data_IF_293761409324
#
_entry.id   IF_293761409324
#
_cell.length_a   1.000
_cell.length_b   1.000
_cell.length_c   1.000
_cell.angle_alpha   90.00
_cell.angle_beta   90.00
_cell.angle_gamma   90.00
#
_symmetry.space_group_name_H-M   'P 1'
#
loop_
_entity.id
_entity.type
_entity.pdbx_description
1 polymer ?
#
# COMPACT_ATOMS: atom_id res chain seq x y z
N UNK A 1 2.73 -15.27 -1.19
CA UNK A 1 2.80 -13.80 -0.89
C UNK A 1 0.88 -13.40 -1.13
N UNK A 2 0.06 -14.09 -1.75
CA UNK A 2 -1.73 -14.10 -1.94
C UNK A 2 -2.32 -14.60 -0.75
N UNK A 3 -1.04 -14.99 0.08
CA UNK A 3 -2.10 -15.21 1.66
C UNK A 3 -1.76 -13.95 2.83
N UNK A 4 -1.72 -12.92 2.08
CA UNK A 4 -1.02 -11.51 3.05
C UNK A 4 -2.49 -11.06 3.27
N UNK A 5 -3.49 -10.85 2.38
CA UNK A 5 -4.53 -10.16 2.44
C UNK A 5 -6.21 -11.41 2.51
N UNK A 6 -6.55 -10.88 3.77
CA UNK A 6 -7.65 -11.81 4.18
C UNK A 6 -8.89 -11.17 4.11
N UNK A 7 -10.39 -12.06 3.55
CA UNK A 7 -11.52 -11.04 3.28
C UNK A 7 -11.73 -9.92 4.63
N UNK A 8 -11.88 -10.75 5.52
CA UNK A 8 -12.49 -10.19 6.99
C UNK A 8 -11.36 -8.58 7.51
N UNK A 9 -10.29 -8.49 6.00
CA UNK A 9 -9.59 -7.36 6.73
C UNK A 9 -10.16 -6.27 5.30
N UNK A 10 -11.22 -6.33 4.51
CA UNK A 10 -10.85 -5.99 2.93
C UNK A 10 -11.78 -4.52 3.63
N UNK A 11 -11.65 -3.67 3.06
CA UNK A 11 -12.82 -2.27 3.47
C UNK A 11 -13.36 -2.08 2.12
N UNK A 12 -14.82 -2.00 2.17
CA UNK A 12 -15.56 -2.36 0.90
C UNK A 12 -16.01 -0.92 0.51
N UNK A 13 -16.35 0.19 1.81
CA UNK A 13 -16.76 1.84 1.79
C UNK A 13 -15.61 2.44 0.78
N UNK A 14 -16.01 3.20 -0.32
CA UNK A 14 -14.92 3.82 -1.30
C UNK A 14 -14.86 4.75 0.07
N UNK A 15 -13.09 5.30 -0.09
CA UNK A 15 -12.77 6.45 0.49
C UNK A 15 -12.05 7.54 -0.54
N UNK A 16 -12.68 8.66 -0.31
CA UNK A 16 -11.43 9.61 -0.75
C UNK A 16 -10.32 9.96 -1.29
N UNK A 17 -10.26 10.17 -2.69
CA UNK A 17 -9.41 10.19 -3.26
C UNK A 17 -8.88 11.39 -3.45
N UNK A 18 -7.45 11.52 -4.30
CA UNK A 18 -6.71 13.09 -4.14
C UNK A 18 -7.07 12.79 -5.94
N UNK A 19 -7.61 14.19 -6.24
CA UNK A 19 -8.19 14.28 -7.66
C UNK A 19 -7.02 13.72 -8.98
N UNK A 20 -6.28 15.08 -8.61
CA UNK A 20 -4.55 14.88 -9.58
C UNK A 20 -3.93 13.44 -9.80
N UNK A 21 -4.47 12.12 -8.98
CA UNK A 21 -3.43 11.00 -9.01
C UNK A 21 -4.32 10.06 -9.21
N UNK A 22 -5.96 9.94 -8.66
CA UNK A 22 -6.74 8.92 -9.19
C UNK A 22 -7.27 8.90 -10.45
N UNK A 23 -6.69 7.63 -11.19
CA UNK A 23 -7.75 7.16 -12.37
C UNK A 23 -8.74 7.04 -12.63
N UNK A 24 -9.50 6.16 -11.65
CA UNK A 24 -10.54 5.54 -11.35
C UNK A 24 -10.73 4.07 -10.94
N UNK A 25 -12.00 3.56 -10.29
CA UNK A 25 -12.28 2.60 -10.00
C UNK A 25 -12.49 1.12 -10.45
N UNK A 26 -12.59 -0.01 -10.11
CA UNK A 26 -12.67 -1.16 -11.16
C UNK A 26 -12.88 -2.10 -10.05
N UNK A 27 -14.40 -2.72 -10.28
CA UNK A 27 -15.00 -3.94 -9.10
C UNK A 27 -14.41 -4.70 -9.26
N UNK A 28 -13.56 -5.49 -8.39
CA UNK A 28 -13.08 -7.31 -8.56
C UNK A 28 -13.49 -7.86 -7.55
N UNK A 29 -13.72 -8.97 -7.60
CA UNK A 29 -14.38 -10.33 -7.17
C UNK A 29 -12.72 -10.89 -6.60
N UNK A 30 -12.78 -10.75 -5.31
CA UNK A 30 -11.89 -11.28 -4.63
C UNK A 30 -12.42 -12.42 -2.92
N UNK A 31 -12.35 -13.82 -3.86
CA UNK A 31 -12.93 -14.93 -3.18
C UNK A 31 -14.81 -14.92 -3.14
N UNK A 32 -15.07 -14.49 -2.04
CA UNK A 32 -16.76 -13.93 -2.34
C UNK A 32 -17.09 -13.08 -2.08
N UNK A 33 -16.15 -11.85 -2.04
CA UNK A 33 -16.80 -10.42 -2.21
C UNK A 33 -16.29 -9.54 -3.28
N UNK A 34 -17.05 -8.54 -3.17
CA UNK A 34 -16.85 -7.58 -4.84
C UNK A 34 -16.32 -6.35 -3.71
N UNK A 35 -14.99 -6.13 -4.25
CA UNK A 35 -14.12 -5.27 -3.44
C UNK A 35 -13.51 -3.92 -4.83
N UNK A 36 -13.34 -2.66 -4.16
CA UNK A 36 -12.88 -1.74 -4.93
C UNK A 36 -11.57 -1.79 -5.15
N UNK A 37 -10.91 -1.73 -6.45
CA UNK A 37 -9.80 -1.56 -6.59
C UNK A 37 -9.29 -0.62 -7.40
N UNK A 38 -8.54 0.64 -6.60
CA UNK A 38 -8.54 1.85 -6.94
C UNK A 38 -6.95 1.70 -7.83
N UNK A 39 -7.62 2.54 -9.09
CA UNK A 39 -6.42 2.92 -10.16
C UNK A 39 -5.78 4.23 -9.75
N UNK A 40 -4.78 4.64 -9.25
CA UNK A 40 -4.04 5.42 -9.24
C UNK A 40 -2.68 5.26 -10.12
N UNK A 41 -2.11 7.21 -9.78
CA UNK A 41 -0.63 7.45 -10.37
C UNK A 41 0.14 8.08 -9.25
N UNK A 42 1.64 8.15 -9.14
CA UNK A 42 2.13 9.08 -8.65
C UNK A 42 2.00 10.22 -9.05
N UNK A 43 2.03 11.33 -8.37
CA UNK A 43 1.76 12.91 -8.31
C UNK A 43 3.32 13.25 -8.86
N UNK A 44 3.18 13.96 -9.81
CA UNK A 44 4.22 14.64 -11.03
C UNK A 44 5.67 15.28 -9.97
N UNK A 45 4.76 15.90 -8.65
CA UNK A 45 5.53 16.50 -7.44
C UNK A 45 6.41 15.46 -7.13
N UNK A 46 6.51 13.98 -7.23
CA UNK A 46 6.94 12.79 -6.29
C UNK A 46 8.01 11.86 -7.27
N UNK A 47 7.66 12.17 -8.60
CA UNK A 47 7.67 11.07 -9.60
C UNK A 47 7.27 12.05 -10.86
N UNK A 48 8.58 12.33 -12.22
CA UNK A 48 8.05 13.08 -13.16
C UNK A 48 7.57 11.77 -14.10
N UNK A 49 7.90 10.59 -13.93
CA UNK A 49 7.17 9.42 -14.75
C UNK A 49 5.99 8.99 -14.59
N UNK A 50 4.88 9.67 -13.05
CA UNK A 50 3.66 9.39 -12.78
C UNK A 50 3.34 7.79 -12.66
N UNK A 51 3.96 7.24 -12.25
CA UNK A 51 3.75 6.02 -12.35
C UNK A 51 2.60 5.21 -11.70
N UNK A 52 2.01 4.35 -12.31
CA UNK A 52 0.49 4.35 -12.35
C UNK A 52 0.80 2.50 -11.40
N UNK A 53 -0.42 2.50 -11.16
CA UNK A 53 -0.46 1.58 -9.59
C UNK A 53 -2.21 0.94 -9.57
N UNK A 54 -2.28 0.15 -8.53
CA UNK A 54 -3.63 -0.20 -8.89
C UNK A 54 -3.61 -0.88 -6.90
N UNK A 55 -4.27 -0.36 -6.13
CA UNK A 55 -4.69 -0.39 -4.92
C UNK A 55 -5.75 -1.11 -4.62
N UNK A 56 -5.64 -2.15 -2.98
CA UNK A 56 -7.08 -2.54 -2.40
C UNK A 56 -6.63 -2.08 -1.09
N UNK A 57 -7.89 -1.64 -0.72
CA UNK A 57 -7.87 -1.06 0.47
C UNK A 57 -7.84 -2.10 1.76
N UNK A 58 -7.46 -2.26 2.73
CA UNK A 58 -7.50 -3.38 3.87
C UNK A 58 -6.96 -2.70 5.27
N UNK A 59 -8.37 -3.05 6.25
CA UNK A 59 -8.08 -3.01 7.73
C UNK A 59 -6.64 -3.41 8.50
N UNK A 60 -5.66 -4.63 8.01
CA UNK A 60 -4.71 -4.58 8.45
C UNK A 60 -4.25 -5.56 7.39
N UNK A 61 -2.79 -5.68 7.35
CA UNK A 61 -1.85 -7.53 7.04
C UNK A 61 -1.64 -8.18 7.76
N UNK A 62 -2.20 -9.25 7.84
CA UNK A 62 -1.99 -10.46 8.96
C UNK A 62 -0.45 -11.31 8.26
N UNK A 63 0.68 -10.22 9.07
CA UNK A 63 2.14 -11.01 8.78
C UNK A 63 3.23 -10.32 9.77
N UNK A 64 3.73 -11.48 10.43
CA UNK A 64 4.91 -11.02 11.45
C UNK A 64 6.17 -10.29 10.47
N UNK A 65 6.70 -10.56 9.43
CA UNK A 65 7.52 -10.23 8.85
C UNK A 65 7.35 -8.61 8.09
N UNK A 66 6.20 -7.36 8.65
CA UNK A 66 6.14 -6.46 7.64
C UNK A 66 6.44 -5.42 8.20
N UNK A 67 7.18 -4.70 7.55
CA UNK A 67 8.09 -3.69 8.12
C UNK A 67 7.80 -2.28 7.15
N UNK A 68 7.46 -1.19 8.31
CA UNK A 68 7.07 0.14 7.89
C UNK A 68 8.24 0.80 7.92
N UNK A 69 8.64 1.76 6.73
CA UNK A 69 9.86 2.14 6.50
C UNK A 69 9.76 3.61 6.72
N UNK A 70 9.96 4.53 7.64
CA UNK A 70 9.58 6.02 8.19
C UNK A 70 10.39 6.93 6.98
N UNK A 71 9.28 8.09 6.04
CA UNK A 71 9.98 8.53 5.39
C UNK A 71 10.86 9.83 5.70
N UNK A 72 11.58 9.67 5.69
CA UNK A 72 12.67 10.81 6.00
C UNK A 72 12.14 12.68 6.08
N UNK A 73 11.18 12.42 5.13
CA UNK A 73 10.73 13.90 5.25
C UNK A 73 8.92 13.59 5.12
N UNK A 74 8.60 14.01 6.49
CA UNK A 74 7.33 14.09 7.19
C UNK A 74 6.04 14.94 6.12
N UNK A 75 6.43 16.22 5.41
CA UNK A 75 5.74 16.78 4.53
C UNK A 75 5.48 15.77 3.17
N UNK A 76 6.26 14.74 2.47
CA UNK A 76 6.08 14.23 1.65
C UNK A 76 4.78 13.20 1.56
N UNK A 77 4.81 12.63 3.03
CA UNK A 77 3.97 11.18 3.42
C UNK A 77 2.46 12.05 4.06
N UNK A 78 2.69 13.33 3.98
CA UNK A 78 1.35 14.18 4.25
C UNK A 78 0.95 14.33 2.27
N UNK A 79 1.90 14.17 1.75
CA UNK A 79 1.11 14.17 -0.09
C UNK A 79 0.28 12.84 -0.62
N UNK A 80 -0.95 12.56 0.26
CA UNK A 80 -1.57 11.32 -0.07
C UNK A 80 -1.97 11.25 -0.95
N UNK A 81 -2.32 9.64 -1.83
CA UNK A 81 -3.44 9.52 -2.28
C UNK A 81 -4.69 8.99 -1.96
N UNK A 82 -4.85 9.61 -0.68
CA UNK A 82 -6.00 9.58 0.21
C UNK A 82 -6.31 10.84 1.50
N UNK A 83 -6.58 11.93 0.63
CA UNK A 83 -6.94 13.03 1.79
C UNK A 83 -6.95 12.76 2.98
N UNK A 84 -6.09 13.62 3.87
CA UNK A 84 -6.70 13.37 5.60
C UNK A 84 -5.51 12.47 5.77
N UNK A 85 -5.22 11.71 5.39
CA UNK A 85 -3.91 10.62 5.94
C UNK A 85 -2.32 10.71 5.55
N UNK A 86 -1.66 10.44 6.39
CA UNK A 86 -0.15 10.28 5.73
C UNK A 86 0.21 9.03 5.68
N UNK A 87 1.27 8.95 4.84
CA UNK A 87 1.38 7.65 4.64
C UNK A 87 2.58 6.50 4.59
N UNK A 88 3.15 5.92 4.89
CA UNK A 88 4.38 5.00 4.96
C UNK A 88 4.32 3.62 4.67
N UNK A 89 5.81 3.33 3.40
CA UNK A 89 5.96 2.87 2.45
C UNK A 89 6.04 1.23 3.73
N UNK A 90 5.39 0.01 3.57
CA UNK A 90 5.32 -0.95 4.16
C UNK A 90 6.17 -2.30 2.39
N UNK A 91 6.94 -2.70 3.96
CA UNK A 91 7.19 -3.97 2.57
C UNK A 91 7.83 -5.14 4.11
N UNK A 92 8.07 -6.41 3.14
CA UNK A 92 8.65 -7.26 3.37
C UNK A 92 9.79 -8.23 2.94
N UNK A 93 10.85 -8.65 3.90
CA UNK A 93 12.08 -9.38 3.51
C UNK A 93 11.90 -10.38 2.26
N UNK A 94 12.36 -10.54 1.42
CA UNK A 94 12.54 -11.44 0.29
C UNK A 94 14.11 -11.21 0.16
N UNK A 95 14.75 -12.43 0.88
CA UNK A 95 16.37 -12.92 0.59
C UNK A 95 16.96 -11.91 1.64
N UNK A 96 17.85 -11.08 0.89
CA UNK A 96 18.00 -9.50 1.29
C UNK A 96 17.64 -8.29 1.03
N UNK A 97 16.66 -8.25 0.31
CA UNK A 97 16.17 -6.81 -0.64
C UNK A 97 15.04 -7.17 0.56
N UNK A 98 14.48 -5.67 0.69
CA UNK A 98 12.78 -5.50 0.88
C UNK A 98 11.78 -5.32 -0.24
N UNK A 99 11.17 -5.75 -0.10
CA UNK A 99 10.03 -6.12 -1.30
C UNK A 99 8.82 -4.89 -1.10
N UNK A 100 8.30 -3.98 -1.54
CA UNK A 100 7.49 -3.32 -1.39
C UNK A 100 6.23 -3.41 -1.47
N UNK A 101 5.25 -3.58 -0.60
CA UNK A 101 3.87 -4.28 -1.01
C UNK A 101 2.82 -3.29 -0.61
N UNK A 102 3.13 -1.64 -0.44
CA UNK A 102 2.29 -0.74 -0.54
C UNK A 102 2.61 0.24 1.16
N UNK A 103 1.62 0.88 1.08
CA UNK A 103 1.57 1.49 1.80
C UNK A 103 0.60 1.36 3.32
N UNK A 104 0.45 2.08 5.03
CA UNK A 104 -0.02 2.22 5.95
C UNK A 104 -0.23 3.61 5.80
N UNK A 105 -1.58 3.87 5.78
CA UNK A 105 -2.32 5.46 5.89
C UNK A 105 -2.65 4.92 7.41
N UNK A 106 -2.32 6.50 7.85
CA UNK A 106 -2.52 7.14 9.10
C UNK A 106 -3.25 8.79 9.33
N UNK A 107 -4.18 8.67 10.05
CA UNK A 107 -4.88 9.92 10.19
C UNK A 107 -4.64 10.53 11.44
N UNK A 108 -4.96 11.75 11.52
CA UNK A 108 -4.23 12.81 13.11
C UNK A 108 -5.04 12.15 14.06
N UNK A 109 -6.27 11.16 14.29
CA UNK A 109 -6.62 10.67 15.17
C UNK A 109 -6.13 9.32 16.08
N UNK A 110 -5.42 8.56 14.99
CA UNK A 110 -4.34 7.80 14.99
C UNK A 110 -5.33 6.26 13.89
N UNK A 111 -6.38 6.57 13.21
CA UNK A 111 -7.33 5.23 13.04
C UNK A 111 -5.59 5.14 11.59
N UNK A 112 -6.23 3.88 10.52
CA UNK A 112 -5.19 3.87 9.95
C UNK A 112 -5.96 1.95 9.34
N UNK A 113 -5.25 2.13 7.81
CA UNK A 113 -5.55 1.29 6.72
C UNK A 113 -4.72 0.86 5.93
N UNK A 114 -4.26 -0.29 5.28
CA UNK A 114 -3.44 0.16 4.23
C UNK A 114 -3.36 -0.23 3.04
N UNK A 115 -3.07 0.23 2.13
CA UNK A 115 -2.97 0.18 0.77
C UNK A 115 -2.17 -0.52 0.01
N UNK A 116 -2.74 -2.12 -0.40
CA UNK A 116 -2.06 -3.09 -0.99
C UNK A 116 -1.34 -3.12 -2.25
N UNK A 117 -0.64 -2.64 -2.94
CA UNK A 117 -0.55 -2.72 -4.29
C UNK A 117 -0.74 -4.31 -5.05
N UNK A 118 -1.59 -4.17 -6.19
CA UNK A 118 -2.31 -5.74 -6.49
C UNK A 118 -1.73 -5.27 -8.21
N UNK A 119 -2.23 -6.55 -8.48
CA UNK A 119 -2.41 -6.45 -9.97
C UNK A 119 -3.39 -7.20 -10.28
N UNK A 120 -4.58 -6.97 -11.12
CA UNK A 120 -5.68 -7.23 -11.59
C UNK A 120 -5.39 -8.99 -12.33
N UNK A 121 -5.95 -9.44 -12.31
CA UNK A 121 -5.35 -11.27 -12.94
C UNK A 121 -7.17 -11.60 -13.09
N UNK A 122 -7.88 -11.36 -14.19
CA UNK A 122 -9.32 -12.43 -14.21
C UNK A 122 -9.03 -13.85 -14.49
N UNK A 123 -7.71 -13.88 -14.75
CA UNK A 123 -7.77 -15.75 -14.88
C UNK A 123 -7.49 -16.50 -14.21
N UNK A 124 -7.47 -15.65 -12.64
CA UNK A 124 -7.49 -16.67 -11.58
C UNK A 124 -8.24 -16.54 -10.83
N UNK A 125 -8.53 -17.68 -9.51
CA UNK A 125 -9.68 -17.90 -9.15
C UNK A 125 -9.77 -16.65 -7.93
N UNK A 126 -8.88 -16.14 -7.57
CA UNK A 126 -8.67 -15.05 -6.40
C UNK A 126 -9.19 -13.85 -7.59
N UNK A 127 -8.71 -13.74 -8.47
CA UNK A 127 -9.53 -12.20 -9.19
C UNK A 127 -8.05 -11.15 -9.23
N UNK A 128 -7.00 -11.98 -8.42
CA UNK A 128 -5.74 -10.80 -7.97
C UNK A 128 -4.51 -11.29 -8.08
N UNK A 129 -3.34 -10.47 -8.09
CA UNK A 129 -1.68 -10.71 -6.92
C UNK A 129 -1.48 -9.75 -6.13
N UNK A 130 -0.88 -10.06 -4.92
CA UNK A 130 0.02 -9.07 -4.27
C UNK A 130 0.66 -8.50 -5.33
N UNK A 131 1.46 -7.31 -5.75
CA UNK A 131 2.35 -6.79 -7.03
C UNK A 131 2.98 -6.07 -5.59
N UNK A 132 4.31 -5.75 -6.38
CA UNK A 132 5.28 -4.92 -5.85
C UNK A 132 5.86 -4.24 -6.35
N UNK A 133 5.73 -2.55 -5.34
CA UNK A 133 5.92 -1.51 -6.30
C UNK A 133 7.21 -0.99 -5.81
N UNK A 134 8.43 -1.72 -6.54
CA UNK A 134 10.09 -2.17 -5.99
C UNK A 134 10.88 -2.31 -5.22
N UNK A 135 11.74 -1.92 -5.06
CA UNK A 135 12.54 -2.93 -3.77
C UNK A 135 12.74 -1.71 -2.89
N UNK A 136 12.81 -1.46 -1.47
CA UNK A 136 13.17 -0.84 -0.54
C UNK A 136 14.14 -1.24 -0.19
N UNK A 137 15.61 0.25 0.32
CA UNK A 137 17.00 -0.80 0.60
C UNK A 137 16.37 -1.08 2.12
N UNK A 138 17.04 -1.99 2.76
CA UNK A 138 17.01 -2.25 3.92
C UNK A 138 17.74 -1.43 4.82
N UNK A 139 17.07 -0.40 6.31
CA UNK A 139 17.78 0.31 6.86
C UNK A 139 18.49 -0.59 8.04
N UNK A 140 19.76 -0.13 7.96
CA UNK A 140 20.38 -0.77 8.99
C UNK A 140 20.06 0.09 9.86
N UNK A 141 19.90 -0.77 10.81
CA UNK A 141 19.13 -0.59 12.20
C UNK A 141 20.84 -0.14 13.03
N UNK A 142 20.86 1.19 13.25
CA UNK A 142 21.75 1.90 13.93
C UNK A 142 21.88 1.08 15.61
N UNK A 143 23.11 0.31 15.70
CA UNK A 143 22.90 -0.04 16.89
C UNK A 143 23.79 0.33 17.69
N UNK A 144 23.07 1.32 18.77
CA UNK A 144 23.23 1.86 19.84
C UNK A 144 23.79 1.11 20.67
N UNK A 145 25.32 0.78 20.71
CA UNK A 145 25.71 0.23 21.65
C UNK A 145 26.43 1.09 22.84
N UNK A 146 25.24 1.36 23.72
CA UNK A 146 25.98 2.26 24.76
C UNK A 146 27.00 1.28 25.33
N UNK A 147 28.18 1.81 25.81
CA UNK A 147 29.29 1.63 26.74
C UNK A 147 28.70 2.17 28.05
#
# INVERSE_FOLDING_TARGET
MDELVKPQLLLLDPVMTQQDTFLGQIPVKIYSYTVPVYLMKQPSRISKDELPFSLILVQDIESPFLQEFPVDDPTKAMDSWFPGYSWIPVAYPCGERMQHVGWKYVNKDGDFFYGVVVKVDPTRADGFHVATFGTLKRQRRATAIRT
#
